data_IF_079837412930
#
_entry.id   IF_079837412930
#
_cell.length_a   1.000
_cell.length_b   1.000
_cell.length_c   1.000
_cell.angle_alpha   90.00
_cell.angle_beta   90.00
_cell.angle_gamma   90.00
#
_symmetry.space_group_name_H-M   'P 1'
#
loop_
_entity.id
_entity.type
_entity.pdbx_description
1 polymer ?
#
# COMPACT_ATOMS: atom_id res chain seq x y z
N UNK A 1 -14.39 -17.90 9.93
CA UNK A 1 -14.08 -16.48 8.96
C UNK A 1 -12.98 -17.25 7.65
N UNK A 2 -12.77 -16.81 6.62
CA UNK A 2 -11.88 -17.41 5.55
C UNK A 2 -10.70 -16.28 6.14
N UNK A 3 -9.48 -16.69 5.97
CA UNK A 3 -8.29 -16.05 6.03
C UNK A 3 -7.94 -14.48 4.95
N UNK A 4 -8.11 -13.14 6.05
CA UNK A 4 -7.37 -12.34 4.98
C UNK A 4 -6.18 -12.14 4.42
N UNK A 5 -6.10 -12.59 3.05
CA UNK A 5 -4.96 -12.28 2.96
C UNK A 5 -4.55 -11.32 2.07
N UNK A 6 -3.27 -10.68 2.11
CA UNK A 6 -3.28 -9.10 1.15
C UNK A 6 -2.04 -9.00 0.35
N UNK A 7 -2.39 -8.39 -1.04
CA UNK A 7 -1.00 -7.79 -1.71
C UNK A 7 -0.64 -6.60 -1.83
N UNK A 8 0.53 -5.98 -1.74
CA UNK A 8 0.45 -4.82 -1.54
C UNK A 8 2.00 -4.70 -2.61
N UNK A 9 1.32 -4.26 -3.57
CA UNK A 9 2.58 -3.76 -4.66
C UNK A 9 2.70 -2.27 -4.33
N UNK A 10 4.08 -1.45 -4.18
CA UNK A 10 4.32 -0.32 -3.93
C UNK A 10 5.38 -0.04 -5.13
N UNK A 11 5.19 1.20 -5.71
CA UNK A 11 5.90 1.76 -6.71
C UNK A 11 5.71 3.34 -6.86
N UNK A 12 7.49 3.74 -6.46
CA UNK A 12 7.55 4.87 -6.55
C UNK A 12 8.94 5.60 -6.83
N UNK A 13 9.10 6.56 -7.40
CA UNK A 13 10.49 7.82 -7.80
C UNK A 13 11.21 7.89 -7.30
N UNK A 14 10.92 7.30 -5.35
CA UNK A 14 11.64 7.59 -4.45
C UNK A 14 13.33 6.41 -4.93
N UNK A 15 14.27 7.19 -4.68
CA UNK A 15 15.69 6.27 -4.54
C UNK A 15 15.76 5.28 -4.12
N UNK A 16 15.75 4.04 -4.07
CA UNK A 16 16.35 3.15 -3.17
C UNK A 16 17.28 3.29 -2.20
N UNK A 17 18.50 4.16 -1.95
CA UNK A 17 19.29 4.43 -0.95
C UNK A 17 18.40 5.49 0.26
N UNK A 18 17.41 6.09 -0.09
CA UNK A 18 16.91 6.90 0.73
C UNK A 18 15.55 5.87 1.54
N UNK A 19 15.37 4.96 1.20
CA UNK A 19 14.94 3.82 1.97
C UNK A 19 15.26 2.84 2.90
N UNK A 20 14.44 3.26 4.14
CA UNK A 20 15.30 1.84 5.56
C UNK A 20 15.14 0.57 4.69
N UNK A 21 15.95 -0.40 5.60
CA UNK A 21 16.00 -1.57 5.45
C UNK A 21 14.60 -2.65 5.85
N UNK A 22 14.52 -2.00 6.83
CA UNK A 22 13.40 -2.38 7.81
C UNK A 22 11.96 -1.98 7.57
N UNK A 23 12.04 -1.08 6.48
CA UNK A 23 11.18 -0.62 5.73
C UNK A 23 9.72 -1.57 5.44
N UNK A 24 10.16 -2.27 5.00
CA UNK A 24 9.31 -3.78 3.84
C UNK A 24 8.84 -4.14 5.28
N UNK A 25 9.32 -4.80 6.23
CA UNK A 25 9.20 -5.56 7.72
C UNK A 25 7.81 -4.33 8.49
N UNK A 26 8.23 -3.31 8.46
CA UNK A 26 6.84 -2.27 8.78
C UNK A 26 5.91 -1.95 8.62
N UNK A 27 6.45 -2.14 6.78
CA UNK A 27 4.74 -1.61 5.97
C UNK A 27 4.04 -3.27 6.57
N UNK A 28 4.58 -4.30 6.53
CA UNK A 28 3.67 -5.57 6.37
C UNK A 28 3.31 -5.59 7.80
N UNK A 29 3.74 -5.21 9.24
CA UNK A 29 2.90 -4.51 10.59
C UNK A 29 1.98 -3.75 10.45
N UNK A 30 1.80 -2.75 9.52
CA UNK A 30 1.36 -1.86 9.60
C UNK A 30 0.01 -2.22 8.69
N UNK A 31 -0.04 -3.26 7.71
CA UNK A 31 -0.85 -3.84 6.48
C UNK A 31 -1.48 -4.96 7.44
N UNK A 32 -0.33 -5.88 8.24
CA UNK A 32 -1.37 -6.37 8.88
C UNK A 32 -2.76 -5.91 10.00
N UNK A 33 -2.39 -4.90 10.82
CA UNK A 33 -2.89 -4.63 11.98
C UNK A 33 -4.38 -3.80 10.55
N UNK A 34 -3.56 -2.81 10.15
CA UNK A 34 -4.97 -2.24 9.17
C UNK A 34 -5.71 -3.17 8.28
N UNK A 35 -5.69 -4.61 8.44
CA UNK A 35 -6.99 -5.74 7.99
C UNK A 35 -6.86 -6.57 8.80
N UNK A 36 -6.67 -6.64 9.82
CA UNK A 36 -6.17 -7.26 10.98
C UNK A 36 -5.93 -8.84 10.69
N UNK A 37 -5.25 -9.34 9.94
CA UNK A 37 -4.41 -10.43 9.53
C UNK A 37 -2.92 -10.77 10.63
N UNK A 38 -2.63 -11.78 10.45
CA UNK A 38 -1.41 -12.22 10.10
C UNK A 38 0.23 -11.88 9.08
N UNK A 39 0.98 -11.45 9.95
CA UNK A 39 2.33 -10.66 8.93
C UNK A 39 1.83 -11.63 7.72
N UNK A 40 1.75 -13.21 8.09
CA UNK A 40 2.34 -14.45 7.31
C UNK A 40 1.36 -14.70 5.99
N UNK A 41 0.26 -13.58 5.96
CA UNK A 41 -0.86 -13.32 5.17
C UNK A 41 -0.72 -12.10 4.12
N UNK A 42 0.27 -11.39 4.15
CA UNK A 42 1.21 -10.36 3.51
C UNK A 42 1.94 -10.36 3.02
N UNK A 43 1.66 -10.06 1.62
CA UNK A 43 2.58 -10.28 0.52
C UNK A 43 2.48 -8.83 0.18
N UNK A 44 4.52 -8.38 0.35
CA UNK A 44 5.09 -6.81 -0.67
C UNK A 44 5.55 -7.15 -1.32
N UNK A 45 6.03 -6.01 -2.57
CA UNK A 45 6.61 -5.68 -3.59
C UNK A 45 7.28 -4.02 -3.32
N UNK A 46 8.19 -4.01 -3.19
CA UNK A 46 8.94 -2.75 -3.62
C UNK A 46 9.52 -1.98 -5.48
N UNK A 47 8.81 -1.65 -5.84
CA UNK A 47 9.74 -1.53 -6.81
C UNK A 47 10.18 0.58 -6.64
N UNK A 48 11.43 0.79 -6.96
CA UNK A 48 12.04 2.25 -6.61
C UNK A 48 12.61 2.73 -7.81
N UNK A 49 12.85 3.82 -7.80
CA UNK A 49 13.92 5.06 -8.67
C UNK A 49 13.16 4.81 -10.21
N UNK A 50 11.95 4.50 -9.97
CA UNK A 50 10.80 4.66 -11.04
C UNK A 50 10.45 5.63 -11.77
N UNK A 51 10.42 5.75 -12.99
CA UNK A 51 10.67 7.42 -13.83
C UNK A 51 8.69 7.58 -13.59
N UNK A 52 8.53 8.01 -12.78
CA UNK A 52 6.66 8.95 -12.88
C UNK A 52 6.83 9.95 -12.48
N UNK A 53 5.72 10.46 -13.41
CA UNK A 53 5.12 12.16 -13.86
C UNK A 53 3.47 12.04 -13.30
N UNK A 54 3.64 12.97 -11.71
CA UNK A 54 1.85 13.10 -11.77
C UNK A 54 1.53 15.06 -11.52
N UNK A 55 0.48 15.42 -12.40
CA UNK A 55 0.32 16.85 -12.41
C UNK A 55 2.11 17.76 -13.28
N UNK A 56 1.94 17.28 -14.15
CA UNK A 56 3.44 17.70 -14.46
C UNK A 56 4.73 17.59 -13.73
N UNK A 57 5.16 16.99 -12.86
CA UNK A 57 5.62 17.22 -11.87
C UNK A 57 6.09 15.30 -11.69
N UNK A 58 7.56 15.69 -11.46
CA UNK A 58 8.34 14.21 -10.93
C UNK A 58 8.81 14.32 -9.10
N UNK A 59 8.13 14.88 -8.61
CA UNK A 59 8.55 15.21 -7.23
C UNK A 59 8.07 13.71 -7.06
N UNK A 60 8.73 13.96 -5.48
CA UNK A 60 8.11 11.73 -4.97
C UNK A 60 6.63 11.77 -5.05
N UNK A 61 6.88 10.59 -4.92
CA UNK A 61 5.03 9.79 -5.45
C UNK A 61 5.33 8.72 -5.42
N UNK A 62 4.05 7.86 -4.97
CA UNK A 62 3.50 6.69 -4.68
C UNK A 62 2.49 5.94 -5.70
N UNK A 63 2.36 4.94 -5.79
CA UNK A 63 1.42 4.18 -6.17
C UNK A 63 1.22 3.15 -5.87
N UNK A 64 0.64 2.73 -5.02
CA UNK A 64 -0.02 1.30 -4.04
C UNK A 64 -1.34 0.73 -4.79
N UNK A 65 -0.92 -0.63 -4.92
CA UNK A 65 -2.20 -1.46 -5.06
C UNK A 65 -2.02 -2.89 -4.15
N UNK A 66 -3.32 -2.25 -3.83
CA UNK A 66 -3.43 -3.32 -2.64
C UNK A 66 -4.89 -4.70 -3.22
N UNK A 67 -4.08 -5.72 -3.17
CA UNK A 67 -5.16 -6.84 -3.51
C UNK A 67 -5.29 -7.31 -1.70
N UNK A 68 -6.75 -7.38 -1.98
CA UNK A 68 -7.18 -8.00 -0.48
C UNK A 68 -8.38 -8.61 -0.89
N UNK A 69 -8.90 -9.86 -0.08
CA UNK A 69 -10.13 -10.25 0.26
C UNK A 69 -10.63 -10.44 1.33
N UNK A 70 -10.82 -8.87 2.21
CA UNK A 70 -11.58 -8.33 3.01
C UNK A 70 -13.13 -7.72 2.93
N UNK A 71 -13.53 -7.65 3.69
CA UNK A 71 -14.73 -7.36 3.74
C UNK A 71 -14.70 -5.60 4.02
N UNK A 72 -13.56 -5.12 4.75
CA UNK A 72 -13.14 -4.24 5.64
C UNK A 72 -13.47 -2.90 4.39
N UNK A 73 -12.82 -3.44 3.24
CA UNK A 73 -13.01 -2.39 2.31
C UNK A 73 -14.26 -2.32 1.40
N UNK A 74 -14.78 -1.31 1.46
CA UNK A 74 -16.33 -1.10 1.09
C UNK A 74 -16.26 0.44 0.90
N UNK A 75 -17.46 0.64 -0.03
CA UNK A 75 -17.43 2.66 -0.53
C UNK A 75 -17.40 3.22 0.54
N UNK A 76 -17.61 2.65 2.18
CA UNK A 76 -17.83 3.96 3.35
C UNK A 76 -16.29 3.88 3.77
N UNK A 77 -15.15 2.94 3.56
CA UNK A 77 -14.21 2.94 4.53
C UNK A 77 -13.34 3.19 3.17
N UNK A 78 -13.21 2.96 2.23
CA UNK A 78 -12.28 2.77 1.51
C UNK A 78 -10.99 4.29 1.32
N UNK A 79 -12.45 5.10 1.62
CA UNK A 79 -11.06 6.73 1.71
C UNK A 79 -10.21 6.81 2.84
N UNK A 80 -11.31 7.14 4.36
CA UNK A 80 -10.41 6.59 5.31
C UNK A 80 -9.20 5.81 5.19
N UNK A 81 -9.39 4.64 5.05
CA UNK A 81 -8.39 3.60 4.73
C UNK A 81 -7.20 4.09 4.03
N UNK A 82 -7.34 4.92 2.55
CA UNK A 82 -6.05 5.26 1.77
C UNK A 82 -5.48 6.04 2.24
N UNK A 83 -6.54 6.98 3.40
CA UNK A 83 -5.97 8.16 3.98
C UNK A 83 -4.67 7.87 5.29
N UNK A 84 -5.47 7.34 5.93
CA UNK A 84 -4.52 6.44 6.68
C UNK A 84 -2.84 5.56 6.28
N UNK A 85 -3.24 4.69 5.30
CA UNK A 85 -1.95 4.52 4.29
C UNK A 85 -1.73 5.46 3.65
N UNK A 86 -1.90 6.45 2.92
CA UNK A 86 -1.37 7.98 2.54
C UNK A 86 -0.55 8.27 3.46
N UNK A 87 -0.81 8.50 4.62
CA UNK A 87 -0.29 9.00 5.72
C UNK A 87 0.99 8.47 6.25
N UNK A 88 0.69 6.94 6.35
CA UNK A 88 1.73 6.18 6.91
C UNK A 88 3.10 6.03 5.33
N UNK A 89 2.59 6.34 4.45
CA UNK A 89 3.86 5.87 3.47
C UNK A 89 4.47 7.64 3.25
N UNK A 90 3.71 8.82 3.23
CA UNK A 90 4.01 10.19 3.53
C UNK A 90 5.08 10.41 4.46
N UNK A 91 4.83 9.72 5.73
CA UNK A 91 5.70 9.72 6.98
C UNK A 91 7.33 9.52 6.32
N UNK A 92 7.07 7.80 5.95
CA UNK A 92 7.86 6.76 6.21
C UNK A 92 9.38 7.12 4.57
N UNK A 93 8.23 7.73 3.92
CA UNK A 93 9.55 8.31 2.91
C UNK A 93 9.23 9.64 1.99
N UNK A 94 8.89 10.29 3.33
CA UNK A 94 8.97 11.52 2.78
C UNK A 94 8.28 12.54 1.64
N UNK A 95 6.82 11.42 1.33
CA UNK A 95 6.67 11.91 0.24
C UNK A 95 5.25 12.93 0.64
N UNK A 96 5.21 13.88 0.08
CA UNK A 96 3.95 14.83 -0.18
C UNK A 96 2.60 13.60 0.02
N UNK A 97 1.37 13.85 0.90
CA UNK A 97 0.77 12.42 0.96
C UNK A 97 -0.69 12.75 0.02
N UNK A 98 -0.28 13.75 -0.86
CA UNK A 98 -1.66 14.21 -1.81
C UNK A 98 -0.83 13.22 -2.89
N UNK A 99 0.48 13.19 -3.26
CA UNK A 99 0.84 12.22 -4.05
C UNK A 99 0.86 10.74 -3.47
N UNK A 100 0.18 10.18 -2.66
CA UNK A 100 0.22 8.96 -2.70
C UNK A 100 -0.75 8.23 -3.00
N UNK A 101 -1.05 7.91 -4.43
CA UNK A 101 -2.23 6.96 -4.67
C UNK A 101 -2.70 5.24 -4.15
N UNK A 102 -3.82 5.59 -3.33
CA UNK A 102 -3.96 4.13 -3.03
C UNK A 102 -5.13 3.58 -3.91
N UNK A 103 -4.78 2.21 -4.50
CA UNK A 103 -6.03 1.63 -5.08
C UNK A 103 -6.59 0.29 -4.41
N UNK A 104 -7.40 -0.55 -4.06
CA UNK A 104 -7.43 -1.30 -3.33
C UNK A 104 -8.25 -2.26 -4.72
N UNK A 105 -7.93 -3.49 -4.54
CA UNK A 105 -8.42 -4.36 -5.34
C UNK A 105 -9.24 -5.56 -4.61
N UNK A 106 -10.17 -5.78 -4.89
CA UNK A 106 -10.84 -6.90 -4.13
C UNK A 106 -10.80 -8.26 -4.99
N UNK A 107 -10.23 -9.34 -4.14
CA UNK A 107 -10.43 -10.18 -4.78
C UNK A 107 -11.22 -11.54 -4.09
N UNK A 108 -11.97 -11.58 -3.47
CA UNK A 108 -13.01 -12.00 -3.15
C UNK A 108 -13.61 -13.02 -4.25
N UNK A 109 -13.82 -12.51 -5.67
CA UNK A 109 -14.26 -13.24 -6.30
C UNK A 109 -13.51 -13.73 -6.97
N UNK A 110 -11.79 -13.42 -7.56
CA UNK A 110 -11.12 -14.03 -8.09
C UNK A 110 -10.80 -15.38 -7.68
N UNK A 111 -10.46 -16.16 -6.23
CA UNK A 111 -10.53 -17.05 -5.46
C UNK A 111 -11.83 -17.91 -5.39
N UNK A 112 -12.98 -17.75 -6.14
CA UNK A 112 -14.22 -18.35 -5.71
C UNK A 112 -14.31 -19.30 -6.28
N UNK A 113 -14.33 -20.52 -5.99
CA UNK A 113 -14.46 -21.62 -5.94
C UNK A 113 -16.18 -22.18 -6.42
#
# INVERSE_FOLDING_TARGET
MAKVQVAAFITTNVDSKSINESFLSSCSIMVSKLFYTDVQYVTLELQTNVTMMRAASIAPMLNLKLFHNSDKVNNSSKHDLAKQVASWFAKHLRIPEDRVLVLFIDTRLCNAE
#
